data_IF_456390322986
#
_entry.id   IF_456390322986
#
_cell.length_a   1.000
_cell.length_b   1.000
_cell.length_c   1.000
_cell.angle_alpha   90.00
_cell.angle_beta   90.00
_cell.angle_gamma   90.00
#
_symmetry.space_group_name_H-M   'P 1'
#
loop_
_entity.id
_entity.type
_entity.pdbx_description
1 polymer ?
#
# COMPACT_ATOMS: atom_id res chain seq x y z
N UNK A 1 18.18 6.07 -19.96
CA UNK A 1 17.61 5.69 -18.72
C UNK A 1 17.88 4.60 -18.85
N UNK A 2 18.04 3.56 -17.47
CA UNK A 2 18.01 1.86 -17.55
C UNK A 2 16.65 1.49 -16.31
N UNK A 3 15.74 0.38 -17.20
CA UNK A 3 14.79 0.15 -16.35
C UNK A 3 15.23 -0.26 -14.32
N UNK A 4 16.48 -0.72 -14.15
CA UNK A 4 16.85 -0.37 -13.07
C UNK A 4 17.25 0.46 -12.24
N UNK A 5 17.52 1.48 -13.38
CA UNK A 5 17.73 2.94 -12.03
C UNK A 5 16.25 3.70 -11.58
N UNK A 6 14.82 3.38 -12.72
CA UNK A 6 13.71 3.74 -12.21
C UNK A 6 13.25 3.51 -11.37
N UNK A 7 13.83 1.66 -11.06
CA UNK A 7 13.01 0.81 -10.04
C UNK A 7 14.09 1.19 -8.76
N UNK A 8 15.03 1.76 -8.80
CA UNK A 8 15.38 2.06 -7.72
C UNK A 8 15.51 3.47 -7.51
N UNK A 9 14.83 3.91 -8.02
CA UNK A 9 14.68 5.65 -8.07
C UNK A 9 12.68 5.55 -6.99
N UNK A 10 12.45 4.73 -7.61
CA UNK A 10 10.85 4.19 -7.16
C UNK A 10 10.93 3.85 -5.48
N UNK A 11 11.87 2.92 -5.65
CA UNK A 11 12.27 2.48 -4.10
C UNK A 11 12.67 3.41 -2.86
N UNK A 12 13.41 4.43 -3.23
CA UNK A 12 13.71 5.79 -2.34
C UNK A 12 12.36 6.75 -2.46
N UNK A 13 11.86 6.82 -3.19
CA UNK A 13 10.72 7.57 -3.40
C UNK A 13 9.44 7.22 -2.50
N UNK A 14 9.27 5.72 -2.36
CA UNK A 14 8.62 4.81 -1.48
C UNK A 14 8.96 5.06 0.00
N UNK A 15 10.22 4.50 -0.19
CA UNK A 15 10.67 4.99 1.65
C UNK A 15 10.78 6.02 2.16
N UNK A 16 11.20 7.11 1.18
CA UNK A 16 11.17 8.70 1.93
C UNK A 16 9.39 9.09 2.36
N UNK A 17 8.81 8.40 1.37
CA UNK A 17 7.05 8.70 1.70
C UNK A 17 6.75 8.24 2.61
N UNK A 18 6.89 6.97 3.51
CA UNK A 18 7.06 6.18 4.39
C UNK A 18 6.94 7.19 5.79
N UNK A 19 8.44 7.89 5.58
CA UNK A 19 9.05 8.58 6.30
C UNK A 19 8.40 9.82 6.81
N UNK A 20 7.47 10.12 5.59
CA UNK A 20 6.87 11.61 5.60
C UNK A 20 5.41 11.39 6.48
N UNK A 21 5.04 10.05 6.08
CA UNK A 21 3.74 9.72 6.55
C UNK A 21 3.70 9.15 7.38
N UNK A 22 5.08 9.09 8.23
CA UNK A 22 4.84 8.45 9.77
C UNK A 22 3.69 9.17 10.64
N UNK A 23 2.95 8.02 11.67
CA UNK A 23 3.52 6.80 11.90
C UNK A 23 2.90 5.77 10.70
N UNK A 24 3.40 5.22 10.68
CA UNK A 24 3.16 3.69 9.49
C UNK A 24 3.45 2.45 10.29
N UNK A 25 2.35 1.14 9.74
CA UNK A 25 2.74 -0.20 9.94
C UNK A 25 2.93 -0.81 8.52
N UNK A 26 4.04 -1.80 8.14
CA UNK A 26 3.97 -2.37 7.19
C UNK A 26 2.66 -3.55 7.18
N UNK A 27 2.49 -4.08 5.80
CA UNK A 27 1.22 -4.95 5.70
C UNK A 27 2.07 -6.45 4.98
N UNK A 28 1.71 -6.99 6.33
CA UNK A 28 3.27 -8.05 6.42
C UNK A 28 2.73 -9.26 5.26
N UNK A 29 1.38 -9.01 4.92
CA UNK A 29 1.06 -10.30 3.56
C UNK A 29 1.78 -9.78 2.54
N UNK A 30 1.65 -8.60 2.06
CA UNK A 30 2.03 -7.99 0.73
C UNK A 30 3.37 -8.16 0.48
N UNK A 31 4.27 -7.57 1.43
CA UNK A 31 5.24 -7.77 1.33
C UNK A 31 6.07 -9.26 0.94
N UNK A 32 5.61 -10.14 1.34
CA UNK A 32 5.81 -11.12 1.67
C UNK A 32 5.59 -11.73 -0.20
N UNK A 33 5.03 -11.05 -1.15
CA UNK A 33 4.85 -11.49 -2.23
C UNK A 33 5.09 -10.35 -3.16
N UNK A 34 6.34 -9.74 -2.54
CA UNK A 34 6.86 -8.94 -3.58
C UNK A 34 6.77 -7.50 -3.34
N UNK A 35 5.37 -7.34 -3.22
CA UNK A 35 4.52 -5.64 -3.07
C UNK A 35 5.20 -4.71 -1.65
N UNK A 36 5.90 -4.16 -1.83
CA UNK A 36 6.45 -3.17 -0.31
C UNK A 36 5.25 -2.56 -0.12
N UNK A 37 4.54 -2.51 0.87
CA UNK A 37 3.24 -1.69 1.19
C UNK A 37 3.14 -0.83 2.91
N UNK A 38 2.35 -0.23 2.64
CA UNK A 38 2.26 0.36 4.33
C UNK A 38 0.80 0.96 4.41
N UNK A 39 0.81 0.67 5.83
CA UNK A 39 -0.56 1.64 5.94
C UNK A 39 -0.18 3.34 6.70
N UNK A 40 -1.21 4.29 6.44
CA UNK A 40 -0.48 5.63 7.21
C UNK A 40 -1.47 5.71 7.96
N UNK A 41 -1.43 6.93 8.11
CA UNK A 41 -2.93 7.23 9.06
C UNK A 41 -4.05 7.72 8.22
N UNK A 42 -5.11 7.49 9.10
CA UNK A 42 -6.73 7.25 8.30
C UNK A 42 -7.20 6.63 7.61
N UNK A 43 -6.11 5.17 7.51
CA UNK A 43 -6.51 4.06 6.63
C UNK A 43 -5.74 4.59 5.18
N UNK A 44 -5.11 5.19 4.97
CA UNK A 44 -4.53 5.30 3.62
C UNK A 44 -3.53 4.42 3.66
N UNK A 45 -3.45 3.25 2.36
CA UNK A 45 -2.70 2.42 1.58
C UNK A 45 -1.64 2.69 1.03
N UNK A 46 -0.25 2.59 1.01
CA UNK A 46 0.75 2.86 -0.17
C UNK A 46 1.30 1.83 -0.71
N UNK A 47 1.23 1.71 -1.93
CA UNK A 47 2.08 0.32 -2.12
C UNK A 47 3.23 0.50 -3.55
N UNK A 48 4.04 0.12 -3.47
CA UNK A 48 5.41 0.27 -4.70
C UNK A 48 4.89 -1.03 -5.65
N UNK A 49 5.35 -0.82 -6.95
CA UNK A 49 4.92 -1.56 -7.69
C UNK A 49 5.63 -1.54 -9.15
N UNK A 50 6.46 -2.39 -9.49
CA UNK A 50 7.67 -1.63 -10.43
C UNK A 50 8.35 -0.40 -9.96
N UNK A 51 7.87 0.42 -11.00
CA UNK A 51 8.76 2.08 -10.97
C UNK A 51 7.38 2.93 -9.86
N UNK A 52 6.50 2.22 -9.86
CA UNK A 52 5.05 3.32 -9.43
C UNK A 52 4.91 3.16 -8.10
N UNK A 53 4.38 4.46 -7.02
CA UNK A 53 3.79 4.01 -6.51
C UNK A 53 2.51 4.14 -6.46
N UNK A 54 1.39 3.63 -5.68
CA UNK A 54 -0.43 3.80 -5.84
C UNK A 54 -0.09 4.62 -4.12
N UNK A 55 -0.97 5.07 -4.18
CA UNK A 55 -1.71 5.82 -2.76
C UNK A 55 -2.93 5.44 -3.13
N UNK A 56 -3.67 5.17 -1.88
CA UNK A 56 -4.96 4.47 -1.93
C UNK A 56 -5.69 5.02 -0.27
N UNK A 57 -6.44 6.35 -0.75
CA UNK A 57 -7.53 7.01 0.34
C UNK A 57 -8.56 6.29 0.93
N UNK A 58 -8.25 5.60 1.99
CA UNK A 58 -9.25 5.21 2.69
C UNK A 58 -10.25 5.50 3.57
N UNK A 59 -9.78 7.33 3.77
CA UNK A 59 -10.49 7.81 5.15
C UNK A 59 -12.24 7.68 5.33
N UNK A 60 -12.75 7.69 4.08
CA UNK A 60 -14.11 7.89 3.87
C UNK A 60 -14.95 6.02 4.61
N UNK A 61 -13.97 5.26 4.89
CA UNK A 61 -14.47 3.60 4.63
C UNK A 61 -14.62 3.10 6.14
N UNK A 62 -15.79 4.13 7.22
CA UNK A 62 -16.09 3.55 8.21
C UNK A 62 -14.74 2.46 8.86
N UNK A 63 -14.32 2.83 10.24
CA UNK A 63 -13.20 1.74 11.13
C UNK A 63 -12.95 0.55 10.95
N UNK A 64 -13.90 -0.24 11.07
CA UNK A 64 -14.08 -1.35 11.10
C UNK A 64 -15.32 -1.88 9.59
N UNK A 65 -15.48 -2.78 8.90
CA UNK A 65 -16.82 -3.34 8.19
C UNK A 65 -17.27 -4.46 8.48
N UNK A 66 -18.72 -5.14 8.51
CA UNK A 66 -18.50 -6.39 8.44
C UNK A 66 -18.96 -7.25 9.62
N UNK A 67 -19.47 -8.18 9.56
CA UNK A 67 -19.13 -9.04 11.50
C UNK A 67 -17.99 -9.51 11.86
N UNK A 68 -16.92 -9.67 11.26
CA UNK A 68 -15.72 -9.81 11.00
C UNK A 68 -14.94 -8.78 12.08
N UNK A 69 -15.22 -7.75 12.12
CA UNK A 69 -14.53 -6.23 12.43
C UNK A 69 -13.28 -6.21 11.81
N UNK A 70 -13.30 -6.60 10.01
CA UNK A 70 -12.04 -6.32 9.68
C UNK A 70 -11.92 -4.66 9.44
N UNK A 71 -10.45 -4.13 9.85
CA UNK A 71 -10.09 -3.35 9.89
C UNK A 71 -10.02 -2.28 8.26
N UNK A 72 -10.26 -1.08 8.48
CA UNK A 72 -10.25 -0.17 6.96
C UNK A 72 -9.03 -0.38 6.24
N UNK A 73 -8.18 -0.65 6.32
CA UNK A 73 -6.89 -0.62 6.26
C UNK A 73 -6.82 -1.90 5.79
N UNK A 74 -7.37 -2.85 6.09
CA UNK A 74 -7.10 -4.24 5.36
C UNK A 74 -8.09 -4.30 4.51
N UNK A 75 -9.32 -3.50 4.19
CA UNK A 75 -10.42 -3.74 3.52
C UNK A 75 -9.30 -2.66 2.23
N UNK A 76 -9.11 -1.60 2.53
CA UNK A 76 -8.33 -1.14 1.72
C UNK A 76 -7.10 -1.77 0.77
N UNK A 77 -6.39 -2.24 1.81
CA UNK A 77 -5.35 -3.23 1.19
C UNK A 77 -5.94 -4.65 0.41
N UNK A 78 -6.75 -5.02 0.76
CA UNK A 78 -7.62 -6.16 -0.24
C UNK A 78 -8.54 -5.79 -1.63
N UNK A 79 -8.93 -4.32 -1.56
CA UNK A 79 -9.64 -3.85 -2.64
C UNK A 79 -8.34 -3.56 -3.56
N UNK A 80 -7.24 -2.97 -3.39
CA UNK A 80 -6.52 -1.94 -3.70
C UNK A 80 -5.41 -3.91 -4.74
N UNK A 81 -4.83 -4.48 -4.03
CA UNK A 81 -4.57 -5.78 -4.40
C UNK A 81 -5.77 -6.57 -5.48
N UNK A 82 -6.74 -6.57 -5.41
CA UNK A 82 -7.55 -6.59 -6.15
C UNK A 82 -7.68 -6.32 -7.67
N UNK A 83 -7.37 -4.79 -7.45
CA UNK A 83 -7.37 -3.93 -8.68
C UNK A 83 -6.34 -3.65 -9.22
N UNK A 84 -5.07 -4.14 -8.56
CA UNK A 84 -3.82 -4.16 -9.47
C UNK A 84 -3.10 -5.68 -9.51
N UNK A 85 -4.36 -6.65 -9.37
CA UNK A 85 -3.93 -7.69 -9.78
C UNK A 85 -5.58 -8.43 -10.34
N UNK A 86 -5.79 -8.18 -11.46
CA UNK A 86 -7.33 -8.60 -11.97
C UNK A 86 -7.28 -9.99 -12.80
N UNK A 87 -6.31 -10.60 -12.70
CA UNK A 87 -6.23 -11.88 -13.26
C UNK A 87 -5.68 -13.09 -12.63
N UNK A 88 -6.34 -13.38 -11.33
CA UNK A 88 -6.28 -14.74 -10.92
C UNK A 88 -7.61 -15.03 -11.11
#
# INVERSE_FOLDING_TARGET
MTQAADAAAARSGFTRLRQHLAPTKPINGLAALGLPSFTASRGTVVYLRGTETLIVDGSTLLVTLGRSRESRSDIVAYTALRILWPDT
#
